data_IF_867687442272
#
_entry.id   IF_867687442272
#
_cell.length_a   1.000
_cell.length_b   1.000
_cell.length_c   1.000
_cell.angle_alpha   90.00
_cell.angle_beta   90.00
_cell.angle_gamma   90.00
#
_symmetry.space_group_name_H-M   'P 1'
#
loop_
_entity.id
_entity.type
_entity.pdbx_description
1 polymer ?
#
# COMPACT_ATOMS: atom_id res chain seq x y z
N UNK A 1 48.57 -21.78 0.16
CA UNK A 1 47.70 -21.37 0.99
C UNK A 1 46.88 -22.10 1.51
N UNK A 2 45.70 -22.32 0.79
CA UNK A 2 44.90 -23.58 0.79
C UNK A 2 45.09 -24.96 1.93
N UNK A 3 46.21 -25.59 0.90
CA UNK A 3 46.92 -26.76 1.39
C UNK A 3 47.43 -26.60 2.77
N UNK A 4 48.11 -25.72 2.85
CA UNK A 4 48.85 -25.37 4.16
C UNK A 4 48.02 -25.52 5.13
N UNK A 5 46.58 -24.89 5.44
CA UNK A 5 46.22 -24.84 6.19
C UNK A 5 45.39 -26.26 6.81
N UNK A 6 44.75 -27.16 5.64
CA UNK A 6 44.89 -28.48 5.76
C UNK A 6 46.09 -29.67 5.99
N UNK A 7 46.81 -29.47 5.59
CA UNK A 7 48.20 -30.01 6.06
C UNK A 7 48.49 -29.37 7.53
N UNK A 8 48.36 -28.64 8.02
CA UNK A 8 48.22 -28.18 9.56
C UNK A 8 47.11 -28.95 10.00
N UNK A 9 45.75 -29.59 9.64
CA UNK A 9 44.46 -29.38 9.76
C UNK A 9 44.03 -28.39 10.91
N UNK A 10 44.67 -26.58 10.50
CA UNK A 10 43.72 -25.66 10.95
C UNK A 10 42.53 -25.53 10.21
N UNK A 11 41.62 -25.69 10.52
CA UNK A 11 40.21 -25.50 10.35
C UNK A 11 39.64 -24.47 10.28
N UNK A 12 39.67 -23.74 11.45
CA UNK A 12 39.21 -22.36 12.02
C UNK A 12 40.36 -21.51 11.31
N UNK A 13 41.51 -21.23 10.85
CA UNK A 13 42.57 -20.67 10.48
C UNK A 13 41.77 -20.92 8.85
N UNK A 14 41.47 -21.41 8.20
CA UNK A 14 40.77 -21.87 6.62
C UNK A 14 40.06 -20.91 6.48
N UNK A 15 38.65 -21.33 7.49
CA UNK A 15 37.28 -20.95 7.35
C UNK A 15 37.31 -19.08 7.81
N UNK A 16 38.39 -18.60 8.93
CA UNK A 16 38.93 -17.29 8.86
C UNK A 16 39.23 -16.57 7.16
N UNK A 17 40.16 -17.14 6.82
CA UNK A 17 40.77 -16.62 5.91
C UNK A 17 39.84 -16.82 4.64
N UNK A 18 39.24 -18.31 4.11
CA UNK A 18 37.86 -17.70 3.36
C UNK A 18 36.84 -17.34 3.50
N UNK A 19 36.75 -16.76 4.68
CA UNK A 19 35.47 -15.83 4.69
C UNK A 19 36.21 -14.31 4.67
N UNK A 20 37.23 -14.29 4.97
CA UNK A 20 37.88 -12.78 4.63
C UNK A 20 37.91 -12.40 3.12
N UNK A 21 38.37 -13.48 2.50
CA UNK A 21 38.58 -13.28 0.99
C UNK A 21 37.39 -13.37 0.00
N UNK A 22 36.41 -13.48 1.36
CA UNK A 22 35.05 -13.68 0.60
C UNK A 22 34.17 -11.83 0.93
N UNK A 23 34.58 -11.75 2.35
CA UNK A 23 34.88 -10.30 2.51
C UNK A 23 34.91 -9.00 1.31
N UNK A 24 35.92 -9.40 0.77
CA UNK A 24 36.67 -8.48 0.00
C UNK A 24 36.52 -8.64 -1.54
N UNK A 25 34.70 -8.91 -1.56
CA UNK A 25 34.41 -8.63 -2.80
C UNK A 25 33.42 -7.45 -3.17
N UNK A 26 34.40 -6.10 -3.52
CA UNK A 26 33.80 -5.23 -3.97
C UNK A 26 33.67 -5.81 -5.60
N UNK A 27 32.88 -6.14 -6.11
CA UNK A 27 32.12 -6.45 -7.71
C UNK A 27 32.87 -5.72 -8.80
N UNK A 28 33.00 -4.14 -8.43
CA UNK A 28 33.18 -3.32 -9.25
C UNK A 28 34.84 -2.62 -9.54
N UNK A 29 35.45 -3.77 -8.93
CA UNK A 29 37.32 -3.23 -8.96
C UNK A 29 37.72 -4.42 -9.59
N UNK A 30 38.74 -4.38 -10.59
CA UNK A 30 39.03 -5.34 -11.71
C UNK A 30 40.28 -5.82 -10.85
N UNK A 31 40.94 -5.38 -9.89
CA UNK A 31 41.98 -5.40 -8.78
C UNK A 31 41.39 -6.19 -7.11
N UNK A 32 41.19 -7.34 -7.21
CA UNK A 32 40.97 -8.09 -6.25
C UNK A 32 39.57 -8.89 -5.58
N UNK A 33 38.74 -8.96 -6.44
CA UNK A 33 37.55 -10.14 -7.11
C UNK A 33 38.75 -11.17 -6.92
N UNK A 34 37.84 -12.21 -6.12
CA UNK A 34 38.11 -13.71 -6.67
C UNK A 34 37.38 -14.09 -7.51
N UNK A 35 38.06 -15.42 -8.09
CA UNK A 35 37.20 -15.68 -9.21
C UNK A 35 36.48 -16.90 -8.59
N UNK A 36 35.27 -16.67 -9.99
CA UNK A 36 34.37 -17.49 -9.71
C UNK A 36 34.29 -18.83 -9.43
N UNK A 37 35.50 -19.90 -9.96
CA UNK A 37 35.98 -20.74 -9.62
C UNK A 37 36.73 -21.15 -8.13
N UNK A 38 37.03 -20.15 -7.53
CA UNK A 38 37.65 -20.22 -6.21
C UNK A 38 36.37 -20.47 -5.17
N UNK A 39 35.53 -19.00 -5.69
CA UNK A 39 34.11 -19.36 -4.78
C UNK A 39 33.54 -20.90 -5.00
N UNK A 40 33.30 -21.09 -6.16
CA UNK A 40 32.87 -22.85 -6.43
C UNK A 40 33.89 -23.12 -5.38
N UNK A 41 35.18 -23.81 -5.78
CA UNK A 41 35.93 -24.45 -4.90
C UNK A 41 35.63 -24.35 -2.92
N UNK A 42 35.37 -22.50 -2.47
CA UNK A 42 35.13 -22.96 -1.56
C UNK A 42 33.90 -23.28 -0.54
N UNK A 43 32.77 -22.88 -1.64
CA UNK A 43 31.75 -23.59 -0.97
C UNK A 43 31.80 -25.07 -0.89
N UNK A 44 32.16 -25.70 -2.19
CA UNK A 44 32.58 -27.21 -2.16
C UNK A 44 33.71 -27.82 -0.76
N UNK A 45 34.59 -27.04 -0.24
CA UNK A 45 35.10 -27.57 0.70
C UNK A 45 34.60 -27.05 1.87
N UNK A 46 33.53 -26.38 2.12
CA UNK A 46 32.83 -26.17 3.42
C UNK A 46 31.57 -27.21 3.32
N UNK A 47 31.11 -27.77 2.01
CA UNK A 47 30.13 -28.69 2.22
C UNK A 47 31.30 -29.99 2.37
N UNK A 48 32.00 -30.14 2.15
CA UNK A 48 33.08 -31.32 2.42
C UNK A 48 33.01 -31.99 4.00
N UNK A 49 33.85 -30.73 4.12
CA UNK A 49 34.22 -30.86 5.84
C UNK A 49 32.82 -30.48 6.58
N UNK A 50 31.65 -29.92 6.16
CA UNK A 50 30.43 -30.28 7.10
C UNK A 50 29.96 -32.13 6.92
N UNK A 51 30.12 -32.75 6.08
CA UNK A 51 29.93 -34.04 5.58
C UNK A 51 30.25 -35.12 6.34
N UNK A 52 31.85 -34.62 6.70
CA UNK A 52 32.50 -35.37 7.69
C UNK A 52 32.92 -34.62 9.41
N UNK A 53 31.46 -33.90 9.45
CA UNK A 53 31.36 -33.52 10.78
C UNK A 53 32.75 -33.02 11.32
N UNK A 54 33.67 -32.16 10.39
CA UNK A 54 34.43 -31.13 11.07
C UNK A 54 34.11 -29.86 11.06
N UNK A 55 33.39 -29.36 10.69
CA UNK A 55 32.10 -28.00 10.45
C UNK A 55 30.92 -28.41 11.32
N UNK A 56 30.41 -27.42 11.81
CA UNK A 56 28.58 -27.76 12.40
C UNK A 56 28.19 -26.74 11.54
N UNK A 57 26.88 -27.48 11.09
CA UNK A 57 26.08 -26.84 10.07
C UNK A 57 25.78 -25.16 10.07
N UNK A 58 25.85 -25.05 11.64
CA UNK A 58 25.54 -23.82 12.08
C UNK A 58 26.66 -22.70 12.48
N UNK A 59 27.96 -22.90 12.12
CA UNK A 59 29.15 -22.12 11.85
C UNK A 59 28.84 -21.22 10.97
N UNK A 60 29.00 -19.81 11.20
CA UNK A 60 28.82 -18.35 10.48
C UNK A 60 29.37 -18.26 9.49
N UNK A 61 30.78 -18.56 9.23
CA UNK A 61 31.61 -18.87 8.36
C UNK A 61 31.91 -19.14 7.18
N UNK A 62 31.27 -20.90 7.36
CA UNK A 62 31.09 -21.44 6.28
C UNK A 62 29.26 -21.23 5.74
N UNK A 63 28.44 -20.66 6.28
CA UNK A 63 26.85 -19.86 6.02
C UNK A 63 27.61 -19.09 4.87
N UNK A 64 28.54 -18.46 5.45
CA UNK A 64 29.08 -16.82 5.05
C UNK A 64 29.55 -16.99 3.72
N UNK A 65 30.46 -17.99 3.41
CA UNK A 65 30.89 -18.73 1.95
C UNK A 65 30.14 -19.58 1.07
N UNK A 66 29.40 -20.37 1.48
CA UNK A 66 27.95 -20.42 0.88
C UNK A 66 26.60 -19.22 0.48
N UNK A 67 26.61 -18.78 1.02
CA UNK A 67 25.47 -16.89 0.36
C UNK A 67 26.29 -16.66 -0.04
N UNK A 68 27.78 -16.14 -0.30
CA UNK A 68 28.39 -15.42 -1.17
C UNK A 68 28.33 -16.36 -2.65
N UNK A 69 28.58 -17.40 -2.57
CA UNK A 69 28.09 -18.18 -3.74
C UNK A 69 27.05 -18.28 -4.40
N UNK A 70 26.11 -18.35 -3.48
CA UNK A 70 25.19 -18.54 -3.93
C UNK A 70 24.19 -17.05 -4.58
N UNK A 71 24.65 -15.59 -3.98
CA UNK A 71 24.82 -14.54 -3.76
C UNK A 71 25.54 -14.35 -5.95
N UNK A 72 26.80 -15.18 -6.07
CA UNK A 72 27.40 -15.01 -7.43
C UNK A 72 26.69 -15.71 -8.46
N UNK A 73 25.79 -17.33 -8.04
CA UNK A 73 25.09 -17.62 -8.90
C UNK A 73 23.64 -16.85 -9.21
N UNK A 74 23.25 -16.00 -8.15
CA UNK A 74 21.80 -15.24 -8.16
C UNK A 74 21.80 -14.28 -9.42
N UNK A 75 23.53 -13.20 -9.48
CA UNK A 75 23.97 -12.82 -10.60
C UNK A 75 23.57 -13.19 -12.47
N UNK A 76 24.45 -14.62 -11.95
CA UNK A 76 23.98 -15.59 -12.83
C UNK A 76 22.99 -16.09 -13.52
N UNK A 77 21.97 -16.15 -12.55
CA UNK A 77 20.94 -16.74 -12.96
C UNK A 77 20.57 -18.45 -12.95
N UNK A 78 21.48 -18.84 -12.31
CA UNK A 78 21.19 -20.35 -12.32
C UNK A 78 20.32 -20.36 -10.78
N UNK A 79 19.08 -21.17 -11.78
CA UNK A 79 18.29 -21.30 -10.73
C UNK A 79 18.23 -23.04 -10.03
N UNK A 80 18.22 -23.86 -10.74
CA UNK A 80 18.85 -25.27 -10.33
C UNK A 80 19.91 -25.43 -9.20
N UNK A 81 20.86 -24.66 -9.54
CA UNK A 81 22.47 -24.60 -8.68
C UNK A 81 21.58 -23.35 -7.24
N UNK A 82 21.32 -22.69 -7.36
CA UNK A 82 20.62 -21.48 -6.43
C UNK A 82 19.82 -22.84 -5.33
N UNK A 83 18.99 -23.11 -6.20
CA UNK A 83 18.03 -24.81 -5.07
C UNK A 83 18.92 -25.48 -4.29
N UNK A 84 19.81 -26.33 -5.18
CA UNK A 84 20.34 -26.81 -4.66
C UNK A 84 21.48 -26.54 -3.75
N UNK A 85 22.28 -25.37 -3.93
CA UNK A 85 23.06 -24.99 -2.61
C UNK A 85 22.17 -24.29 -1.14
N UNK A 86 21.32 -23.95 -1.54
CA UNK A 86 20.55 -23.43 -0.63
C UNK A 86 19.89 -24.27 0.35
N UNK A 87 19.73 -25.59 -0.24
CA UNK A 87 19.86 -26.97 0.83
C UNK A 87 20.51 -26.98 1.92
N UNK A 88 21.87 -26.33 1.84
CA UNK A 88 22.98 -27.02 2.73
C UNK A 88 23.12 -25.80 3.48
N UNK A 89 22.04 -24.43 3.44
CA UNK A 89 22.26 -23.61 4.81
C UNK A 89 20.95 -23.85 5.73
N UNK A 90 20.92 -22.77 6.62
CA UNK A 90 20.08 -23.35 7.74
C UNK A 90 18.62 -22.84 7.43
N UNK A 91 17.37 -23.14 7.75
CA UNK A 91 16.02 -22.93 7.14
C UNK A 91 15.84 -21.38 7.03
N UNK A 92 15.78 -20.54 8.00
CA UNK A 92 16.00 -19.24 7.99
C UNK A 92 17.18 -18.37 6.80
N UNK A 93 18.37 -19.16 6.46
CA UNK A 93 18.98 -18.36 5.84
C UNK A 93 18.51 -19.28 3.86
N UNK A 94 18.14 -20.42 4.04
CA UNK A 94 17.50 -21.12 2.96
C UNK A 94 16.56 -20.19 2.00
N UNK A 95 15.44 -19.58 2.95
CA UNK A 95 14.56 -19.04 2.66
C UNK A 95 14.96 -17.18 2.12
N UNK A 96 15.97 -17.04 2.95
CA UNK A 96 16.15 -15.35 2.69
C UNK A 96 16.75 -15.48 1.21
N UNK A 97 17.91 -16.55 0.83
CA UNK A 97 18.95 -16.27 -0.14
C UNK A 97 18.51 -16.81 -1.14
N UNK A 98 17.23 -17.74 -1.35
CA UNK A 98 16.07 -18.01 -2.26
C UNK A 98 15.68 -17.00 -2.89
N UNK A 99 14.70 -16.71 -2.22
CA UNK A 99 13.81 -15.25 -2.00
C UNK A 99 14.91 -13.83 -2.48
N UNK A 100 16.06 -13.64 -2.32
CA UNK A 100 16.99 -12.66 -2.82
C UNK A 100 17.28 -13.28 -4.37
N UNK A 101 17.31 -14.58 -4.65
CA UNK A 101 17.11 -14.51 -6.30
C UNK A 101 16.08 -14.38 -6.62
N UNK A 102 14.61 -15.00 -6.39
CA UNK A 102 13.16 -14.13 -7.14
C UNK A 102 13.12 -12.71 -6.74
N UNK A 103 13.54 -12.24 -5.91
CA UNK A 103 13.98 -11.12 -6.34
C UNK A 103 14.35 -10.23 -7.08
N UNK A 104 15.51 -10.51 -8.15
CA UNK A 104 16.03 -10.01 -9.23
C UNK A 104 15.50 -10.70 -10.37
N UNK A 105 13.82 -11.21 -10.34
CA UNK A 105 13.83 -12.08 -11.49
C UNK A 105 12.24 -11.36 -11.77
N UNK A 106 12.64 -10.58 -12.91
CA UNK A 106 11.60 -9.74 -13.41
C UNK A 106 10.27 -10.51 -14.22
N UNK A 107 10.87 -12.04 -14.99
CA UNK A 107 9.89 -12.33 -15.69
C UNK A 107 9.04 -13.55 -14.92
N UNK A 108 7.88 -13.55 -15.23
CA UNK A 108 6.58 -14.23 -14.82
C UNK A 108 7.01 -15.75 -15.21
N UNK A 109 7.41 -16.69 -16.05
CA UNK A 109 7.31 -17.80 -16.63
C UNK A 109 8.47 -18.13 -15.69
N UNK A 110 9.85 -17.51 -15.74
CA UNK A 110 11.27 -17.49 -15.12
C UNK A 110 10.32 -17.67 -13.26
N UNK A 111 9.49 -16.91 -12.80
CA UNK A 111 9.24 -16.66 -11.31
C UNK A 111 8.35 -18.54 -11.23
N UNK A 112 7.80 -18.84 -12.12
CA UNK A 112 6.91 -20.17 -12.35
C UNK A 112 7.33 -21.18 -12.01
N UNK A 113 8.87 -21.43 -12.86
CA UNK A 113 10.13 -22.11 -13.13
C UNK A 113 10.28 -22.19 -11.79
N UNK A 114 11.35 -21.28 -11.25
CA UNK A 114 11.80 -21.11 -9.92
C UNK A 114 11.04 -21.99 -8.89
N UNK A 115 9.56 -21.64 -8.77
CA UNK A 115 8.65 -21.55 -7.75
C UNK A 115 8.86 -23.43 -7.65
N UNK A 116 8.29 -23.80 -8.94
CA UNK A 116 8.61 -25.35 -9.12
C UNK A 116 9.92 -25.77 -8.61
N UNK A 117 11.24 -25.12 -8.68
CA UNK A 117 12.48 -25.82 -8.31
C UNK A 117 12.52 -25.50 -6.99
N UNK A 118 12.01 -24.74 -6.62
CA UNK A 118 11.69 -24.75 -4.86
C UNK A 118 11.37 -25.80 -4.27
N UNK A 119 9.82 -26.06 -5.03
CA UNK A 119 9.18 -27.07 -4.76
C UNK A 119 9.41 -28.34 -4.56
N UNK A 120 10.58 -28.71 -6.13
CA UNK A 120 11.34 -30.04 -5.67
C UNK A 120 12.61 -29.95 -4.90
N UNK A 121 13.07 -29.12 -4.56
CA UNK A 121 13.56 -28.92 -3.63
C UNK A 121 13.48 -29.28 -2.12
N UNK A 122 11.78 -29.15 -2.05
CA UNK A 122 11.43 -29.16 -0.87
C UNK A 122 11.94 -27.93 0.30
N UNK A 123 12.10 -26.91 -0.45
CA UNK A 123 12.01 -25.62 0.28
C UNK A 123 10.85 -24.95 1.03
N UNK A 124 10.74 -23.94 1.40
CA UNK A 124 9.05 -23.87 1.82
C UNK A 124 8.50 -22.61 0.79
N UNK A 125 7.59 -22.72 -0.44
CA UNK A 125 7.54 -22.10 -1.17
C UNK A 125 6.37 -21.13 -0.71
N UNK A 126 5.73 -21.22 0.54
CA UNK A 126 5.23 -20.12 1.03
C UNK A 126 5.90 -18.96 1.89
N UNK A 127 6.83 -19.72 2.80
CA UNK A 127 7.76 -18.78 3.25
C UNK A 127 8.71 -17.81 2.77
N UNK A 128 8.75 -18.25 1.15
CA UNK A 128 10.07 -17.83 0.51
C UNK A 128 9.48 -17.00 -0.05
N UNK A 129 7.81 -16.89 -0.81
CA UNK A 129 7.01 -15.78 -1.43
C UNK A 129 6.53 -14.53 -0.88
N UNK A 130 6.50 -14.81 0.69
CA UNK A 130 6.47 -13.67 1.71
C UNK A 130 7.80 -12.89 1.96
N UNK A 131 8.50 -13.77 1.70
CA UNK A 131 10.08 -12.78 1.99
C UNK A 131 10.80 -12.37 1.19
N UNK A 132 10.36 -12.68 -0.62
CA UNK A 132 10.15 -11.70 -1.39
C UNK A 132 9.84 -10.48 -1.17
N UNK A 133 8.45 -10.77 -1.39
CA UNK A 133 7.73 -9.58 -0.64
C UNK A 133 7.71 -8.58 -0.41
N UNK A 134 8.58 -9.11 1.09
CA UNK A 134 9.56 -8.13 2.11
C UNK A 134 10.62 -7.43 1.69
N UNK A 135 11.76 -8.03 0.97
CA UNK A 135 12.62 -8.01 0.08
C UNK A 135 12.09 -6.48 -1.01
N UNK A 136 11.27 -6.61 -1.58
CA UNK A 136 11.15 -5.83 -2.60
C UNK A 136 10.26 -5.07 -2.17
N UNK A 137 9.31 -4.94 -0.59
CA UNK A 137 8.54 -3.77 -0.06
C UNK A 137 9.59 -2.63 0.47
N UNK A 138 10.41 -3.60 1.18
CA UNK A 138 11.69 -2.82 2.21
C UNK A 138 13.07 -2.16 1.28
N UNK A 139 12.77 -2.38 -0.16
CA UNK A 139 14.14 -1.84 -1.23
C UNK A 139 13.74 -0.14 -1.03
N UNK A 140 14.48 0.28 -0.63
CA UNK A 140 14.61 1.55 -1.03
C UNK A 140 15.56 1.86 -2.71
N UNK A 141 14.70 3.07 -3.15
CA UNK A 141 14.75 3.76 -4.30
C UNK A 141 16.82 3.96 -4.07
N UNK A 142 17.49 3.52 -5.06
CA UNK A 142 18.55 4.10 -5.34
C UNK A 142 19.27 5.57 -5.95
N UNK A 143 19.43 6.54 -5.38
CA UNK A 143 19.52 7.99 -6.10
C UNK A 143 19.40 7.93 -7.36
N UNK A 144 19.03 9.35 -7.70
CA UNK A 144 17.95 10.10 -8.07
C UNK A 144 17.55 9.30 -9.83
N UNK A 145 17.99 8.31 -10.08
CA UNK A 145 17.68 8.19 -11.27
C UNK A 145 16.19 7.71 -11.77
N UNK A 146 15.66 7.37 -11.06
CA UNK A 146 13.98 7.04 -10.79
C UNK A 146 13.34 8.23 -10.92
N UNK A 147 13.22 9.53 -11.61
CA UNK A 147 12.32 9.86 -12.21
C UNK A 147 11.39 10.68 -11.44
N UNK A 148 11.48 10.64 -9.78
CA UNK A 148 10.09 11.44 -9.10
C UNK A 148 11.13 12.38 -7.90
N UNK A 149 10.61 13.39 -7.59
CA UNK A 149 11.13 13.96 -6.26
C UNK A 149 10.33 13.49 -5.10
N UNK A 150 10.73 13.11 -4.00
CA UNK A 150 9.80 12.71 -3.14
C UNK A 150 8.46 13.43 -2.61
N UNK A 151 8.26 14.40 -3.41
CA UNK A 151 6.85 15.32 -3.36
C UNK A 151 6.25 14.18 -4.62
N UNK A 152 6.24 13.43 -5.39
CA UNK A 152 5.99 13.14 -7.07
C UNK A 152 5.01 12.11 -6.40
N UNK A 153 3.30 12.62 -6.30
CA UNK A 153 2.30 12.51 -6.16
C UNK A 153 2.04 10.67 -7.45
N UNK A 154 2.91 11.19 -8.68
CA UNK A 154 2.79 10.36 -9.82
C UNK A 154 3.04 8.94 -9.09
N UNK A 155 2.49 7.78 -9.69
CA UNK A 155 2.89 6.34 -9.44
C UNK A 155 4.57 6.26 -10.32
N UNK A 156 5.58 5.79 -10.30
CA UNK A 156 6.59 5.49 -10.32
C UNK A 156 6.76 3.98 -10.71
N UNK A 157 7.81 3.75 -11.76
CA UNK A 157 7.76 2.35 -11.58
C UNK A 157 8.41 1.23 -11.07
N UNK A 158 8.68 2.32 -9.59
CA UNK A 158 9.22 1.15 -8.67
C UNK A 158 8.17 1.16 -7.47
N UNK A 159 7.29 1.90 -7.68
CA UNK A 159 6.27 1.35 -6.71
C UNK A 159 5.67 0.42 -7.99
N UNK A 160 5.57 0.37 -8.84
CA UNK A 160 4.96 -0.62 -9.83
C UNK A 160 5.70 -1.99 -9.39
N UNK A 161 6.81 -2.19 -9.11
CA UNK A 161 7.42 -3.29 -8.95
C UNK A 161 6.90 -4.02 -7.24
N UNK A 162 6.44 -2.76 -6.56
CA UNK A 162 6.38 -3.18 -5.02
C UNK A 162 4.59 -3.73 -5.20
N UNK A 163 3.56 -3.45 -6.02
CA UNK A 163 3.00 -3.92 -6.00
C UNK A 163 2.61 -5.20 -6.79
N UNK A 164 3.25 -5.34 -8.17
CA UNK A 164 3.73 -6.73 -8.63
C UNK A 164 4.60 -7.62 -7.71
N UNK A 165 5.09 -7.16 -6.53
CA UNK A 165 5.49 -8.09 -5.56
C UNK A 165 4.95 -8.98 -5.39
N UNK A 166 3.15 -8.72 -5.24
CA UNK A 166 2.02 -8.88 -4.33
C UNK A 166 1.91 -10.71 -5.73
N UNK A 167 1.76 -10.37 -7.06
CA UNK A 167 1.70 -11.41 -7.89
C UNK A 167 2.30 -13.23 -7.04
N UNK A 168 3.77 -12.68 -6.59
CA UNK A 168 3.95 -14.07 -5.76
C UNK A 168 3.22 -14.76 -4.82
N UNK A 169 2.55 -14.04 -4.24
CA UNK A 169 1.60 -14.74 -3.34
C UNK A 169 0.39 -15.02 -3.87
N UNK A 170 0.00 -14.03 -5.42
CA UNK A 170 -1.15 -14.70 -5.91
C UNK A 170 -1.42 -15.84 -6.95
N UNK A 171 0.33 -16.30 -7.21
CA UNK A 171 0.79 -16.97 -8.37
C UNK A 171 0.81 -18.81 -7.53
N UNK A 172 0.68 -18.59 -6.45
CA UNK A 172 0.58 -20.20 -5.49
C UNK A 172 -1.22 -21.05 -6.09
N UNK A 173 -0.81 -22.35 -6.03
CA UNK A 173 -1.85 -23.21 -6.47
C UNK A 173 -2.62 -22.80 -5.05
N UNK A 174 -2.51 -23.12 -4.12
CA UNK A 174 -2.49 -22.79 -2.64
C UNK A 174 -2.78 -21.58 -2.38
N UNK A 175 -3.61 -20.65 -2.64
CA UNK A 175 -3.61 -18.72 -2.02
C UNK A 175 -3.62 -18.85 -0.49
N UNK A 176 -2.65 -18.42 0.37
CA UNK A 176 -3.04 -17.71 1.36
C UNK A 176 -3.17 -16.83 1.17
N UNK A 177 -5.10 -16.81 1.83
CA UNK A 177 -5.62 -14.80 1.71
C UNK A 177 -4.74 -14.46 2.92
N UNK A 178 -4.51 -14.90 4.14
CA UNK A 178 -4.51 -13.99 5.50
C UNK A 178 -3.01 -13.56 4.94
N UNK A 179 -1.85 -13.94 4.29
CA UNK A 179 -0.96 -13.33 3.42
C UNK A 179 -1.42 -12.30 3.10
N UNK A 180 -1.90 -12.34 1.89
CA UNK A 180 -1.89 -11.86 0.98
C UNK A 180 -2.87 -10.36 1.36
N UNK A 181 -3.90 -10.41 2.83
CA UNK A 181 -4.41 -9.10 3.20
C UNK A 181 -3.67 -8.51 3.84
N UNK A 182 -2.27 -9.01 4.59
CA UNK A 182 -1.54 -8.73 5.50
C UNK A 182 -0.26 -7.59 4.75
N UNK A 183 0.21 -8.55 3.47
CA UNK A 183 1.12 -7.75 2.65
C UNK A 183 0.52 -6.44 1.84
N UNK A 184 -0.73 -6.99 1.78
CA UNK A 184 -1.79 -6.03 0.83
C UNK A 184 -2.06 -4.91 1.02
N UNK A 185 -2.26 -4.96 2.90
CA UNK A 185 -2.74 -3.60 3.81
C UNK A 185 -1.35 -2.86 4.09
N UNK A 186 -0.27 -4.11 4.32
CA UNK A 186 0.81 -2.87 4.78
C UNK A 186 0.82 -1.82 3.03
N UNK A 187 1.03 -2.41 2.19
CA UNK A 187 1.30 -1.33 0.76
C UNK A 187 0.26 0.04 0.69
N UNK A 188 -0.97 -0.62 0.92
CA UNK A 188 -1.88 0.24 1.02
C UNK A 188 -1.64 1.43 2.38
N UNK A 189 -1.27 1.10 3.17
CA UNK A 189 -1.04 2.33 4.50
C UNK A 189 0.19 2.75 3.78
N UNK A 190 1.28 2.08 3.40
CA UNK A 190 2.67 2.81 2.99
C UNK A 190 2.65 3.78 1.39
N UNK A 191 1.56 3.45 0.39
CA UNK A 191 1.23 4.58 -0.74
C UNK A 191 0.21 5.50 -0.18
N UNK A 192 -0.93 4.88 0.55
CA UNK A 192 -1.95 6.12 1.00
C UNK A 192 -0.75 7.31 2.47
N UNK A 193 -0.27 6.78 2.91
CA UNK A 193 0.84 8.17 3.60
C UNK A 193 1.76 8.42 2.76
N UNK A 194 2.32 8.27 1.84
CA UNK A 194 3.21 8.84 0.48
C UNK A 194 2.27 9.82 -0.28
N UNK A 195 0.71 9.48 -0.46
CA UNK A 195 -0.03 10.06 -0.82
C UNK A 195 -0.07 9.81 -2.58
N UNK A 196 0.31 8.37 -2.71
CA UNK A 196 0.41 8.11 -4.37
C UNK A 196 -1.05 7.29 -4.16
N UNK A 197 -2.41 8.37 -4.29
CA UNK A 197 -3.24 7.34 -5.09
C UNK A 197 -3.71 6.51 -5.66
N UNK A 198 -2.61 6.31 -6.89
CA UNK A 198 -3.00 5.83 -8.16
C UNK A 198 -2.30 4.53 -7.84
N UNK A 199 -1.01 4.27 -7.06
CA UNK A 199 -0.98 2.96 -6.16
C UNK A 199 -1.50 2.38 -5.56
N UNK A 200 -2.42 3.07 -4.59
CA UNK A 200 -3.21 2.87 -3.86
C UNK A 200 -4.12 1.95 -4.79
N UNK A 201 -4.52 2.28 -5.30
CA UNK A 201 -5.66 2.27 -6.71
C UNK A 201 -5.70 0.88 -7.27
N UNK A 202 -4.28 0.84 -7.58
CA UNK A 202 -3.96 -0.18 -8.85
C UNK A 202 -3.35 -1.46 -7.39
N UNK A 203 -3.02 -1.24 -6.36
CA UNK A 203 -3.08 -2.10 -4.83
C UNK A 203 -3.98 -2.86 -4.94
N UNK A 204 -4.99 -1.77 -4.68
CA UNK A 204 -6.67 -2.12 -4.23
C UNK A 204 -6.82 -3.36 -5.40
N UNK A 205 -6.90 -3.17 -6.53
CA UNK A 205 -7.06 -3.57 -7.84
C UNK A 205 -6.75 -5.13 -7.93
N UNK A 206 -5.49 -4.94 -7.67
CA UNK A 206 -4.56 -6.45 -7.63
C UNK A 206 -5.09 -7.31 -6.78
N UNK A 207 -5.75 -6.82 -5.28
CA UNK A 207 -6.08 -8.15 -4.49
C UNK A 207 -8.00 -9.14 -4.92
N UNK A 208 -8.04 -10.07 -4.90
CA UNK A 208 -8.75 -10.40 -5.09
C UNK A 208 -10.40 -10.00 -4.41
N UNK A 209 -11.48 -9.84 -5.19
CA UNK A 209 -12.66 -8.74 -4.72
C UNK A 209 -13.59 -9.98 -3.94
N UNK A 210 -13.37 -10.83 -3.70
CA UNK A 210 -13.45 -11.75 -2.27
C UNK A 210 -12.49 -12.34 -0.96
N UNK A 211 -11.92 -11.43 -1.08
CA UNK A 211 -10.40 -11.52 -0.09
C UNK A 211 -11.00 -12.07 1.23
N UNK A 212 -12.03 -10.72 2.23
CA UNK A 212 -12.57 -10.86 2.98
C UNK A 212 -13.03 -12.22 3.55
N UNK A 213 -14.23 -12.32 2.84
CA UNK A 213 -14.72 -14.09 2.56
C UNK A 213 -14.50 -15.41 2.30
N UNK A 214 -12.71 -14.81 2.10
CA UNK A 214 -11.84 -16.04 1.44
C UNK A 214 -10.74 -16.21 2.65
N UNK A 215 -10.50 -15.07 3.32
CA UNK A 215 -9.54 -14.93 4.66
C UNK A 215 -10.40 -15.68 6.11
N UNK A 216 -11.47 -15.11 5.76
CA UNK A 216 -12.73 -16.06 7.05
C UNK A 216 -12.61 -17.50 6.78
N UNK A 217 -12.93 -18.06 5.95
CA UNK A 217 -13.04 -19.30 5.01
C UNK A 217 -11.80 -20.17 5.76
N UNK A 218 -10.66 -19.51 5.04
CA UNK A 218 -9.29 -20.45 5.36
C UNK A 218 -9.38 -19.81 6.70
N UNK A 219 -9.62 -19.53 7.75
CA UNK A 219 -9.45 -18.97 8.89
C UNK A 219 -9.88 -20.15 9.71
N UNK A 220 -11.38 -20.26 9.37
CA UNK A 220 -12.47 -21.25 9.91
C UNK A 220 -11.97 -22.85 9.05
N UNK A 221 -11.34 -23.03 8.40
CA UNK A 221 -10.73 -24.40 7.93
C UNK A 221 -9.49 -25.11 8.45
N UNK A 222 -8.62 -23.69 9.08
CA UNK A 222 -7.57 -23.85 10.01
C UNK A 222 -7.46 -24.26 11.20
N UNK A 223 -8.51 -23.29 12.05
CA UNK A 223 -8.95 -23.43 13.52
C UNK A 223 -9.91 -23.60 13.74
N UNK A 224 -11.03 -23.98 13.12
CA UNK A 224 -12.66 -24.53 12.83
C UNK A 224 -12.81 -23.80 14.47
N UNK A 225 -12.71 -22.45 14.40
CA UNK A 225 -13.13 -20.89 15.38
C UNK A 225 -13.87 -19.71 14.30
N UNK A 226 -14.14 -19.19 14.82
CA UNK A 226 -14.72 -17.65 14.29
C UNK A 226 -13.13 -16.91 13.97
N UNK A 227 -13.21 -15.93 13.67
CA UNK A 227 -11.99 -15.04 13.23
C UNK A 227 -11.66 -14.13 14.85
N UNK A 228 -10.94 -14.04 14.84
CA UNK A 228 -10.09 -13.03 15.80
C UNK A 228 -10.61 -12.01 15.75
N UNK A 229 -10.92 -11.07 16.90
CA UNK A 229 -10.76 -9.27 16.90
C UNK A 229 -9.57 -8.88 15.83
N UNK A 230 -8.21 -9.19 15.96
CA UNK A 230 -7.28 -8.77 15.29
C UNK A 230 -7.43 -9.23 14.05
N UNK A 231 -7.99 -9.69 13.30
CA UNK A 231 -8.14 -10.32 11.84
C UNK A 231 -9.41 -9.84 11.40
N UNK A 232 -10.51 -9.47 12.40
CA UNK A 232 -11.71 -9.01 11.78
C UNK A 232 -10.97 -7.29 11.36
N UNK A 233 -10.08 -6.77 12.56
CA UNK A 233 -9.67 -5.50 12.17
C UNK A 233 -8.42 -4.96 11.25
N UNK A 234 -8.01 -5.94 10.49
CA UNK A 234 -7.45 -6.11 9.18
C UNK A 234 -8.20 -6.28 8.09
N UNK A 235 -9.42 -6.94 8.31
CA UNK A 235 -10.37 -7.09 6.97
C UNK A 235 -11.31 -5.57 6.83
N UNK A 236 -11.60 -4.95 8.49
CA UNK A 236 -11.83 -3.68 8.12
C UNK A 236 -11.00 -2.97 8.15
N UNK A 237 -9.56 -2.63 7.92
CA UNK A 237 -8.68 -1.72 7.52
C UNK A 237 -8.75 -1.55 5.76
N UNK A 238 -9.13 -2.98 5.26
CA UNK A 238 -9.01 -3.24 4.00
C UNK A 238 -10.18 -2.65 3.26
N UNK A 239 -11.44 -2.59 4.17
CA UNK A 239 -12.79 -1.80 3.91
C UNK A 239 -12.71 -0.51 4.05
N UNK A 240 -12.04 -0.70 4.94
CA UNK A 240 -11.57 1.46 5.07
C UNK A 240 -11.21 2.19 4.00
N UNK A 241 -9.91 1.41 3.20
CA UNK A 241 -9.31 1.21 1.83
C UNK A 241 -10.41 1.61 0.96
N UNK A 242 -11.22 0.96 1.23
CA UNK A 242 -12.77 0.62 -0.38
C UNK A 242 -12.92 1.96 0.57
N UNK A 243 -13.56 2.43 0.87
CA UNK A 243 -14.35 4.00 0.96
C UNK A 243 -14.22 5.03 1.04
N UNK A 244 -12.74 4.99 0.70
CA UNK A 244 -11.87 6.32 0.67
C UNK A 244 -11.20 5.87 -1.13
N UNK A 245 -11.49 4.68 -1.33
CA UNK A 245 -10.94 4.77 -3.05
C UNK A 245 -12.46 5.38 -3.74
N UNK A 246 -13.68 4.78 -3.27
CA UNK A 246 -15.02 5.13 -3.91
C UNK A 246 -14.77 6.92 -3.22
N UNK A 247 -14.83 7.02 -2.73
CA UNK A 247 -15.30 8.42 -2.17
C UNK A 247 -14.25 9.35 -3.59
N UNK A 248 -12.83 9.14 -3.59
CA UNK A 248 -11.71 9.72 -4.64
C UNK A 248 -12.38 9.30 -5.78
N UNK A 249 -12.76 8.33 -6.27
CA UNK A 249 -13.56 7.80 -7.84
C UNK A 249 -14.72 9.10 -7.97
N UNK A 250 -15.59 9.16 -6.99
CA UNK A 250 -16.97 10.11 -7.07
C UNK A 250 -16.04 11.79 -7.41
N UNK A 251 -14.68 11.97 -6.47
CA UNK A 251 -14.68 13.53 -6.66
C UNK A 251 -14.06 13.60 -7.56
N UNK A 252 -13.40 12.56 -8.15
CA UNK A 252 -12.63 12.92 -9.89
C UNK A 252 -13.64 13.42 -10.70
N UNK A 253 -15.09 12.23 -10.92
CA UNK A 253 -15.96 12.18 -11.59
C UNK A 253 -16.36 13.61 -11.46
N UNK A 254 -16.94 14.08 -9.78
CA UNK A 254 -17.84 14.99 -9.74
C UNK A 254 -17.19 16.44 -10.42
N UNK A 255 -15.72 16.43 -10.24
CA UNK A 255 -14.79 17.66 -10.37
C UNK A 255 -14.56 17.93 -11.87
N UNK A 256 -14.22 16.61 -12.93
CA UNK A 256 -14.26 16.23 -14.20
C UNK A 256 -15.66 17.33 -14.34
N UNK A 257 -16.66 16.70 -14.11
CA UNK A 257 -18.20 16.91 -14.29
C UNK A 257 -18.56 18.84 -14.32
N UNK A 258 -17.93 19.05 -13.34
CA UNK A 258 -18.25 20.52 -12.63
C UNK A 258 -17.13 21.63 -13.85
N UNK A 259 -16.14 21.23 -13.99
CA UNK A 259 -15.05 21.43 -14.91
C UNK A 259 -16.07 21.90 -16.34
N UNK A 260 -16.77 20.60 -16.85
CA UNK A 260 -17.69 21.15 -18.13
C UNK A 260 -19.11 22.36 -18.12
N UNK A 261 -18.89 23.19 -16.88
CA UNK A 261 -19.98 23.55 -16.97
C UNK A 261 -20.36 24.57 -18.31
N UNK A 262 -21.54 24.59 -19.17
CA UNK A 262 -21.38 24.70 -20.32
C UNK A 262 -21.38 26.57 -20.38
N UNK A 263 -20.64 27.02 -21.38
CA UNK A 263 -20.16 28.51 -21.25
C UNK A 263 -21.13 29.46 -22.58
N UNK A 264 -21.10 30.68 -22.12
CA UNK A 264 -22.33 31.46 -22.18
C UNK A 264 -21.92 31.17 -24.14
N UNK A 265 -22.76 31.43 -24.79
CA UNK A 265 -22.31 31.79 -26.54
C UNK A 265 -21.51 33.30 -26.75
N UNK A 266 -20.81 33.36 -26.99
CA UNK A 266 -20.39 34.82 -27.66
C UNK A 266 -20.86 35.65 -28.49
N UNK A 267 -21.27 36.73 -28.03
CA UNK A 267 -22.16 37.84 -29.06
C UNK A 267 -21.72 37.86 -30.17
N UNK A 268 -21.93 37.83 -31.37
CA UNK A 268 -21.35 37.86 -32.59
C UNK A 268 -21.55 39.72 -32.82
N UNK A 269 -20.15 39.73 -33.41
CA UNK A 269 -19.39 41.63 -33.69
C UNK A 269 -20.79 41.99 -34.92
N UNK A 270 -21.00 41.33 -35.55
CA UNK A 270 -22.16 41.94 -36.82
C UNK A 270 -23.52 41.06 -36.44
N UNK A 271 -24.06 41.77 -35.39
CA UNK A 271 -25.92 41.30 -35.40
C UNK A 271 -26.71 41.62 -36.58
N UNK A 272 -26.26 42.72 -37.97
CA UNK A 272 -26.51 42.88 -38.83
C UNK A 272 -26.97 41.44 -40.15
N UNK A 273 -26.04 40.35 -39.95
CA UNK A 273 -26.03 39.08 -41.02
C UNK A 273 -27.79 38.73 -40.14
N UNK A 274 -28.50 38.32 -40.51
CA UNK A 274 -30.01 37.65 -40.41
C UNK A 274 -29.48 36.05 -40.01
N UNK A 275 -27.97 35.43 -40.70
CA UNK A 275 -27.77 34.08 -40.38
C UNK A 275 -26.85 34.25 -39.26
N UNK A 276 -26.46 34.91 -38.78
CA UNK A 276 -25.55 34.82 -37.89
C UNK A 276 -26.29 35.01 -36.41
N UNK A 277 -27.50 35.79 -36.78
CA UNK A 277 -28.82 36.11 -35.27
C UNK A 277 -29.34 34.95 -35.64
N UNK A 278 -29.89 34.28 -35.97
CA UNK A 278 -30.33 33.28 -36.14
C UNK A 278 -29.42 32.02 -35.73
N UNK A 279 -28.02 31.80 -36.17
CA UNK A 279 -27.20 31.15 -35.34
C UNK A 279 -26.91 31.01 -33.79
N UNK A 280 -26.72 32.12 -33.03
CA UNK A 280 -26.44 32.97 -32.23
C UNK A 280 -28.07 32.57 -31.23
N UNK A 281 -29.15 33.10 -32.14
CA UNK A 281 -30.21 32.63 -31.30
C UNK A 281 -30.61 30.80 -30.73
N UNK A 282 -30.27 30.06 -31.70
CA UNK A 282 -30.48 28.93 -31.70
C UNK A 282 -29.01 28.21 -30.62
N UNK A 283 -27.88 28.85 -30.41
CA UNK A 283 -26.97 28.33 -29.57
C UNK A 283 -27.15 28.78 -28.24
N UNK A 284 -28.44 29.95 -28.40
CA UNK A 284 -28.32 30.87 -26.73
C UNK A 284 -29.45 29.48 -26.28
N UNK A 285 -30.41 29.33 -27.50
CA UNK A 285 -32.11 27.82 -26.73
C UNK A 285 -30.35 26.85 -26.63
N UNK A 286 -30.02 26.26 -27.10
CA UNK A 286 -28.89 24.93 -26.69
C UNK A 286 -28.11 25.41 -25.21
N UNK A 287 -27.55 26.40 -24.92
CA UNK A 287 -26.80 26.55 -24.00
C UNK A 287 -27.87 26.54 -22.50
N UNK A 288 -29.18 27.48 -22.72
CA UNK A 288 -30.05 27.27 -21.62
C UNK A 288 -30.48 25.78 -21.58
N UNK A 289 -30.84 25.14 -22.64
CA UNK A 289 -31.09 23.72 -22.05
C UNK A 289 -30.31 23.12 -21.64
N UNK A 290 -28.91 23.03 -22.21
CA UNK A 290 -27.83 22.44 -21.42
C UNK A 290 -27.20 22.90 -20.00
N UNK A 291 -27.57 23.95 -19.58
CA UNK A 291 -27.90 24.93 -18.35
C UNK A 291 -28.85 24.18 -17.87
N UNK A 292 -29.66 23.72 -17.74
CA UNK A 292 -30.65 23.35 -17.11
C UNK A 292 -30.70 22.26 -17.20
N UNK A 293 -30.42 21.23 -17.59
CA UNK A 293 -29.94 19.67 -17.07
C UNK A 293 -28.84 19.77 -16.30
N UNK A 294 -27.68 20.55 -16.95
CA UNK A 294 -26.46 20.83 -15.97
C UNK A 294 -26.96 21.31 -14.23
N UNK A 295 -28.05 22.16 -14.73
CA UNK A 295 -28.11 22.12 -12.71
C UNK A 295 -29.07 21.50 -12.22
N UNK A 296 -29.69 20.29 -13.11
CA UNK A 296 -30.41 19.52 -12.77
C UNK A 296 -29.62 18.18 -11.72
N UNK A 297 -28.64 17.82 -12.76
CA UNK A 297 -27.82 16.91 -12.61
C UNK A 297 -26.58 17.44 -11.11
N UNK A 298 -26.51 18.45 -10.60
CA UNK A 298 -25.85 19.02 -9.55
C UNK A 298 -26.23 18.38 -8.84
N UNK A 299 -27.21 18.83 -8.09
CA UNK A 299 -28.26 17.82 -6.75
C UNK A 299 -27.59 16.55 -6.74
N UNK A 300 -28.21 15.86 -7.23
CA UNK A 300 -27.60 14.58 -8.25
C UNK A 300 -26.64 14.11 -7.84
N UNK A 301 -25.40 14.64 -8.32
CA UNK A 301 -23.86 14.55 -7.89
C UNK A 301 -23.19 14.90 -7.17
N UNK A 302 -23.56 15.86 -6.72
CA UNK A 302 -23.07 16.69 -5.38
C UNK A 302 -23.33 15.56 -4.13
N UNK A 303 -25.51 15.55 -3.82
CA UNK A 303 -25.72 14.20 -2.79
C UNK A 303 -24.97 12.81 -3.05
N UNK A 304 -24.77 12.38 -3.92
CA UNK A 304 -24.18 11.17 -4.34
C UNK A 304 -22.77 11.52 -3.43
N UNK A 305 -21.92 12.52 -4.17
CA UNK A 305 -20.66 12.74 -3.46
C UNK A 305 -20.25 12.86 -1.55
N UNK A 306 -21.61 13.56 -1.36
CA UNK A 306 -21.52 14.05 -0.01
C UNK A 306 -22.02 12.80 1.06
N UNK A 307 -22.72 11.96 0.13
CA UNK A 307 -23.66 10.55 0.72
C UNK A 307 -22.23 9.56 1.07
N UNK A 308 -21.29 9.99 -0.15
CA UNK A 308 -19.94 8.54 0.10
C UNK A 308 -19.22 9.13 0.91
N UNK A 309 -19.01 10.35 1.13
CA UNK A 309 -17.99 11.00 2.24
C UNK A 309 -18.73 10.96 3.65
N UNK A 310 -19.66 11.28 3.69
CA UNK A 310 -20.91 10.71 4.81
C UNK A 310 -20.72 8.86 5.38
N UNK A 311 -20.83 8.39 4.30
CA UNK A 311 -20.58 6.67 4.65
C UNK A 311 -19.16 6.92 5.10
N UNK A 312 -18.01 7.01 4.79
CA UNK A 312 -17.03 7.35 5.08
C UNK A 312 -16.31 7.75 6.59
N UNK A 313 -17.26 9.03 6.54
CA UNK A 313 -17.51 9.00 8.69
C UNK A 313 -18.13 8.67 9.47
N UNK A 314 -19.25 8.19 9.42
CA UNK A 314 -20.12 6.73 9.86
C UNK A 314 -19.85 5.35 9.71
N UNK A 315 -18.53 5.01 9.14
CA UNK A 315 -17.77 3.74 9.65
C UNK A 315 -17.74 3.60 10.70
N UNK A 316 -18.67 2.20 10.91
CA UNK A 316 -19.13 1.63 12.08
C UNK A 316 -17.66 1.90 13.38
N UNK A 317 -17.33 2.60 14.30
CA UNK A 317 -16.48 2.77 14.76
C UNK A 317 -15.31 3.59 14.52
N UNK A 318 -15.85 4.00 13.48
CA UNK A 318 -14.64 4.93 12.60
C UNK A 318 -13.47 4.83 11.74
N UNK A 319 -13.38 5.29 10.89
CA UNK A 319 -12.75 5.00 9.62
C UNK A 319 -11.12 4.92 10.00
N UNK A 320 -10.82 4.14 9.62
CA UNK A 320 -8.92 3.83 10.16
C UNK A 320 -8.68 3.46 11.50
N UNK A 321 -9.94 3.05 12.48
CA UNK A 321 -9.59 2.86 13.50
C UNK A 321 -10.01 1.37 13.93
N UNK A 322 -9.54 0.32 14.75
CA UNK A 322 -9.57 -0.65 15.20
C UNK A 322 -10.89 -0.92 16.43
N UNK A 323 -11.51 -1.74 16.26
CA UNK A 323 -12.52 -2.02 16.96
C UNK A 323 -12.55 -2.29 18.44
N UNK A 324 -13.22 -1.44 19.72
CA UNK A 324 -12.20 -1.96 21.09
C UNK A 324 -12.71 -3.51 21.22
N UNK A 325 -11.60 -4.03 21.27
CA UNK A 325 -11.96 -4.97 21.91
C UNK A 325 -12.57 -5.25 23.33
N UNK A 326 -14.23 -6.27 23.81
CA UNK A 326 -14.93 -5.96 24.84
C UNK A 326 -14.17 -6.04 26.02
N UNK A 327 -13.39 -6.77 25.53
CA UNK A 327 -12.10 -7.05 26.83
C UNK A 327 -11.47 -6.04 26.72
N UNK A 328 -10.64 -5.46 27.81
CA UNK A 328 -9.50 -4.86 28.11
C UNK A 328 -8.30 -5.52 28.61
N UNK A 329 -7.98 -5.81 26.76
CA UNK A 329 -6.88 -7.02 26.87
C UNK A 329 -5.77 -6.72 26.53
N UNK A 330 -5.02 -7.53 27.96
CA UNK A 330 -3.60 -7.10 28.03
C UNK A 330 -2.48 -7.13 26.95
N UNK A 331 -1.85 -6.58 26.66
CA UNK A 331 -0.85 -6.53 25.65
C UNK A 331 0.18 -8.06 25.40
N UNK A 332 -0.37 -9.13 26.14
CA UNK A 332 0.04 -10.57 25.95
C UNK A 332 -0.89 -11.50 25.26
N UNK A 333 -2.79 -10.80 25.17
CA UNK A 333 -3.37 -11.46 24.49
C UNK A 333 -3.71 -10.91 22.83
N UNK A 334 -3.26 -9.90 22.85
CA UNK A 334 -2.91 -9.20 21.46
C UNK A 334 -1.30 -10.00 20.82
N UNK A 335 -0.73 -10.56 21.61
CA UNK A 335 0.58 -10.69 20.87
C UNK A 335 0.15 -12.77 20.72
N UNK A 336 -0.81 -13.00 21.31
CA UNK A 336 -1.27 -14.87 20.98
C UNK A 336 -1.99 -14.56 20.19
N UNK A 337 -2.80 -13.83 19.93
CA UNK A 337 -3.79 -13.72 18.44
C UNK A 337 -2.93 -12.92 17.19
N UNK A 338 -1.94 -12.72 17.16
CA UNK A 338 -1.49 -12.39 16.07
C UNK A 338 -0.25 -13.57 16.04
N UNK A 339 0.41 -14.17 16.69
CA UNK A 339 1.17 -15.30 16.99
C UNK A 339 0.35 -16.26 16.20
N UNK A 340 -0.81 -16.24 16.50
CA UNK A 340 -1.86 -17.60 15.96
C UNK A 340 -2.69 -17.09 14.39
N UNK A 341 -2.34 -16.00 14.22
CA UNK A 341 -2.54 -15.09 12.83
C UNK A 341 -1.39 -15.43 11.74
N UNK A 342 -0.34 -15.58 12.07
CA UNK A 342 1.04 -15.46 11.91
C UNK A 342 1.37 -17.20 11.60
N UNK A 343 1.09 -17.74 12.63
CA UNK A 343 1.04 -19.50 12.42
C UNK A 343 0.14 -20.08 11.24
N UNK A 344 -1.11 -19.01 11.10
CA UNK A 344 -2.01 -19.81 9.91
C UNK A 344 -1.62 -19.26 8.56
N UNK A 345 -1.07 -17.74 8.71
CA UNK A 345 -0.75 -16.91 7.43
C UNK A 345 0.93 -17.71 7.15
N UNK A 346 1.52 -18.50 7.68
CA UNK A 346 3.27 -19.12 7.54
C UNK A 346 3.50 -17.81 7.33
N UNK A 347 3.70 -17.29 8.37
CA UNK A 347 4.48 -15.78 8.58
C UNK A 347 5.53 -15.94 9.37
N UNK A 348 7.16 -16.30 8.73
CA UNK A 348 7.92 -16.45 9.38
C UNK A 348 8.52 -15.20 9.58
N UNK A 349 8.79 -14.77 10.88
CA UNK A 349 9.58 -13.19 10.82
C UNK A 349 10.89 -13.49 11.84
N UNK A 350 12.24 -13.88 10.84
CA UNK A 350 13.20 -14.17 11.20
C UNK A 350 13.87 -12.57 11.87
N UNK A 351 13.82 -12.62 13.22
CA UNK A 351 14.65 -11.58 13.66
C UNK A 351 13.80 -10.04 13.79
N UNK A 352 12.45 -9.98 12.96
CA UNK A 352 11.91 -8.51 13.01
C UNK A 352 10.51 -8.40 13.39
N UNK A 353 10.33 -8.32 14.41
CA UNK A 353 9.41 -7.85 15.20
C UNK A 353 8.36 -7.10 14.50
N UNK A 354 7.16 -7.94 14.15
CA UNK A 354 6.49 -6.63 13.46
C UNK A 354 5.67 -5.95 15.10
N UNK A 355 6.15 -4.55 14.58
CA UNK A 355 5.22 -3.42 15.82
C UNK A 355 4.96 -3.38 15.33
N UNK A 356 3.28 -3.82 16.05
CA UNK A 356 1.70 -3.34 16.04
C UNK A 356 1.92 -1.83 16.12
N UNK A 357 2.83 -1.32 16.80
CA UNK A 357 2.64 0.11 16.97
C UNK A 357 3.15 0.29 16.30
N UNK A 358 3.78 0.18 14.68
CA UNK A 358 4.02 0.98 13.68
C UNK A 358 2.40 0.84 13.12
N UNK A 359 1.87 -0.05 13.08
CA UNK A 359 0.75 -0.02 12.31
C UNK A 359 -0.53 1.01 12.84
N UNK A 360 -0.81 1.22 14.14
CA UNK A 360 -1.72 1.68 15.33
C UNK A 360 -0.94 3.49 14.81
N UNK A 361 0.42 3.61 14.69
CA UNK A 361 0.88 4.95 14.07
C UNK A 361 0.38 5.55 12.68
N UNK A 362 0.45 4.41 11.90
CA UNK A 362 0.41 5.04 10.41
C UNK A 362 -1.01 4.95 10.53
N UNK A 363 -2.14 3.86 11.38
CA UNK A 363 -3.20 4.37 10.92
C UNK A 363 -3.96 5.59 11.13
N UNK A 364 -2.88 6.21 12.62
CA UNK A 364 -3.01 7.71 13.21
C UNK A 364 -2.65 8.43 12.04
N UNK A 365 -1.61 8.47 11.38
CA UNK A 365 -1.48 9.53 10.93
C UNK A 365 -2.32 9.53 9.52
N UNK A 366 -2.35 8.75 9.02
CA UNK A 366 -3.78 8.21 8.00
C UNK A 366 -4.82 9.16 8.57
N UNK A 367 -5.51 9.04 9.30
CA UNK A 367 -6.59 9.61 9.98
C UNK A 367 -6.87 10.92 9.52
N UNK A 368 -5.56 11.80 10.62
CA UNK A 368 -4.95 12.94 10.87
C UNK A 368 -5.04 13.60 9.72
N UNK A 369 -4.51 13.17 8.55
CA UNK A 369 -4.97 13.92 7.13
C UNK A 369 -6.04 13.73 6.17
N UNK A 370 -6.67 12.31 6.17
CA UNK A 370 -7.25 11.86 5.27
C UNK A 370 -9.18 12.61 5.74
N UNK A 371 -9.17 12.51 7.44
CA UNK A 371 -10.41 12.74 7.71
C UNK A 371 -10.56 14.49 7.51
N UNK A 372 -9.54 15.43 8.17
CA UNK A 372 -9.57 17.01 7.37
C UNK A 372 -9.65 17.03 6.19
N UNK A 373 -8.89 16.55 5.49
CA UNK A 373 -9.20 16.45 3.99
C UNK A 373 -10.31 16.27 3.25
N UNK A 374 -11.07 15.41 3.85
CA UNK A 374 -12.44 14.70 2.96
C UNK A 374 -13.53 15.63 3.76
N UNK A 375 -13.47 16.24 5.05
CA UNK A 375 -14.05 17.23 5.55
C UNK A 375 -14.01 18.74 4.81
N UNK A 376 -12.85 19.05 4.56
CA UNK A 376 -12.64 20.33 3.49
C UNK A 376 -12.84 19.84 1.99
N UNK A 377 -12.88 18.83 1.29
CA UNK A 377 -13.13 18.87 0.21
C UNK A 377 -14.79 18.98 0.05
N UNK A 378 -15.44 18.04 0.75
CA UNK A 378 -16.64 18.11 1.40
C UNK A 378 -17.73 19.81 1.41
N UNK A 379 -17.09 20.32 2.68
CA UNK A 379 -17.35 22.32 2.83
C UNK A 379 -17.11 22.64 0.84
N UNK A 380 -16.11 22.52 0.23
CA UNK A 380 -15.46 23.48 -0.81
C UNK A 380 -16.65 23.26 -2.00
N UNK A 381 -17.20 21.67 -2.02
CA UNK A 381 -18.00 20.90 -3.21
C UNK A 381 -19.51 21.77 -2.29
N UNK A 382 -20.29 21.83 -1.48
CA UNK A 382 -20.86 22.18 -0.70
C UNK A 382 -21.37 23.68 -1.10
N UNK A 383 -20.42 24.59 -0.87
CA UNK A 383 -20.17 26.30 -1.01
C UNK A 383 -20.04 26.44 -2.26
N UNK A 384 -19.31 25.93 -3.18
CA UNK A 384 -19.49 25.62 -4.77
C UNK A 384 -20.50 25.83 -5.33
N UNK A 385 -21.56 24.63 -4.66
CA UNK A 385 -23.00 24.50 -5.31
C UNK A 385 -24.10 25.29 -4.22
N UNK A 386 -23.68 26.15 -3.26
CA UNK A 386 -23.84 27.51 -2.57
C UNK A 386 -25.50 26.59 -2.39
N UNK A 387 -25.07 25.55 -1.30
CA UNK A 387 -25.46 24.54 -0.22
C UNK A 387 -24.90 24.97 0.93
N UNK A 388 -25.32 26.31 1.60
CA UNK A 388 -25.03 26.88 2.74
C UNK A 388 -25.77 26.19 4.43
N UNK A 389 -26.83 25.64 4.00
CA UNK A 389 -27.54 24.93 5.09
C UNK A 389 -26.59 23.33 5.10
N UNK A 390 -26.15 23.17 4.21
CA UNK A 390 -25.49 21.30 4.48
C UNK A 390 -24.25 21.84 5.21
N UNK A 391 -23.35 22.58 4.92
CA UNK A 391 -22.36 23.28 5.19
C UNK A 391 -22.39 23.65 6.99
N UNK A 392 -23.61 24.16 7.18
CA UNK A 392 -23.94 23.91 8.57
C UNK A 392 -24.09 22.87 9.53
N UNK A 393 -25.08 21.61 8.85
CA UNK A 393 -24.91 20.32 9.12
C UNK A 393 -23.55 19.66 9.41
N UNK A 394 -22.67 19.91 8.28
CA UNK A 394 -21.17 19.53 8.19
C UNK A 394 -20.91 19.75 9.46
N UNK A 395 -20.48 21.11 10.01
CA UNK A 395 -19.96 22.03 11.22
C UNK A 395 -20.54 21.03 12.48
N UNK A 396 -21.87 20.42 12.32
CA UNK A 396 -23.07 19.97 13.36
C UNK A 396 -22.26 18.98 13.59
N UNK A 397 -22.25 18.08 12.32
CA UNK A 397 -21.36 16.60 12.32
C UNK A 397 -19.96 16.37 12.98
N UNK A 398 -19.14 17.26 12.42
CA UNK A 398 -18.06 17.49 13.28
C UNK A 398 -17.65 17.94 14.69
N UNK A 399 -18.88 17.95 15.53
CA UNK A 399 -18.89 18.47 16.75
C UNK A 399 -19.50 17.26 17.43
N UNK A 400 -20.24 16.45 16.81
CA UNK A 400 -20.89 15.18 17.35
C UNK A 400 -19.49 14.68 17.71
N UNK A 401 -20.35 13.86 19.19
CA UNK A 401 -19.45 13.59 20.13
C UNK A 401 -19.60 12.20 19.82
N UNK A 402 -20.04 11.42 19.00
CA UNK A 402 -20.23 9.68 18.69
C UNK A 402 -19.28 9.41 17.84
N UNK A 403 -18.79 10.32 17.07
CA UNK A 403 -18.12 10.17 15.94
C UNK A 403 -16.27 11.07 16.07
N UNK A 404 -16.50 11.95 17.34
CA UNK A 404 -15.22 12.66 17.51
C UNK A 404 -14.43 12.99 16.48
N UNK A 405 -14.46 13.21 15.16
CA UNK A 405 -14.58 14.03 14.10
C UNK A 405 -12.94 15.24 13.99
N UNK A 406 -13.48 16.26 15.29
CA UNK A 406 -12.90 17.38 15.72
C UNK A 406 -11.44 16.57 16.26
N UNK A 407 -10.99 15.58 17.02
CA UNK A 407 -9.86 15.44 17.75
C UNK A 407 -8.84 14.63 16.37
N UNK A 408 -9.25 14.72 15.31
CA UNK A 408 -8.41 14.32 14.30
C UNK A 408 -7.99 15.40 13.58
N UNK A 409 -7.83 16.64 13.96
CA UNK A 409 -7.79 18.16 13.02
C UNK A 409 -6.87 19.07 14.07
N UNK A 410 -6.15 19.45 13.93
CA UNK A 410 -5.10 20.53 14.16
C UNK A 410 -6.01 21.70 14.43
N UNK A 411 -5.24 22.22 15.55
CA UNK A 411 -5.77 23.71 16.13
C UNK A 411 -5.98 24.44 14.97
N UNK A 412 -4.87 24.77 14.27
CA UNK A 412 -4.89 25.83 13.00
C UNK A 412 -6.30 25.17 12.16
N UNK A 413 -6.01 23.74 11.28
CA UNK A 413 -7.55 23.34 10.76
C UNK A 413 -8.67 23.87 11.47
N UNK A 414 -8.54 23.70 12.59
CA UNK A 414 -10.05 23.74 13.51
C UNK A 414 -10.81 25.49 13.24
N UNK A 415 -9.50 26.42 13.24
CA UNK A 415 -9.53 27.74 13.39
C UNK A 415 -9.90 28.20 11.83
N UNK A 416 -9.33 27.59 10.67
CA UNK A 416 -9.23 27.70 9.20
C UNK A 416 -11.04 27.29 9.00
N UNK A 417 -11.64 25.97 9.06
CA UNK A 417 -12.91 25.37 8.91
C UNK A 417 -13.81 26.09 10.03
N UNK A 418 -13.42 26.97 11.22
CA UNK A 418 -14.27 28.02 11.65
C UNK A 418 -14.88 29.49 10.99
N UNK A 419 -13.47 29.80 10.19
CA UNK A 419 -13.59 30.97 9.38
C UNK A 419 -14.42 30.72 8.30
N UNK A 420 -13.78 30.03 7.47
CA UNK A 420 -15.31 29.49 6.74
C UNK A 420 -16.49 29.18 6.74
N UNK A 421 -17.08 28.87 8.08
CA UNK A 421 -18.36 28.49 8.35
C UNK A 421 -18.64 29.98 8.82
N UNK A 422 -17.40 30.82 9.12
CA UNK A 422 -18.27 32.06 9.95
C UNK A 422 -18.34 32.99 8.46
N UNK A 423 -17.78 32.95 6.85
CA UNK A 423 -18.05 33.13 6.23
C UNK A 423 -19.76 32.93 5.20
N UNK A 424 -20.23 31.29 5.48
CA UNK A 424 -21.09 30.83 4.93
C UNK A 424 -22.10 31.69 5.59
N UNK A 425 -22.22 31.67 6.89
CA UNK A 425 -23.11 32.54 7.97
C UNK A 425 -23.15 33.64 7.39
N UNK A 426 -22.88 34.42 7.12
CA UNK A 426 -23.08 35.44 6.42
C UNK A 426 -23.46 35.74 4.92
N UNK A 427 -23.28 34.65 4.46
CA UNK A 427 -23.48 34.84 3.01
C UNK A 427 -25.17 34.32 3.37
N UNK A 428 -25.45 33.43 4.24
CA UNK A 428 -27.15 32.90 4.50
C UNK A 428 -27.91 33.68 4.82
N UNK A 429 -27.38 34.59 6.04
CA UNK A 429 -27.92 36.23 6.49
C UNK A 429 -28.24 37.65 5.54
N UNK A 430 -27.24 37.09 4.86
CA UNK A 430 -27.42 38.24 3.28
C UNK A 430 -28.75 37.86 2.30
N UNK A 431 -28.32 36.86 2.25
CA UNK A 431 -29.05 35.78 1.66
C UNK A 431 -30.80 36.18 1.65
N UNK A 432 -30.93 35.59 3.36
CA UNK A 432 -32.29 35.92 3.76
C UNK A 432 -32.52 37.95 3.78
N UNK A 433 -31.52 38.50 3.89
CA UNK A 433 -32.29 39.74 4.04
C UNK A 433 -32.61 40.28 2.19
N UNK A 434 -31.99 40.00 1.23
CA UNK A 434 -32.42 40.10 0.08
C UNK A 434 -33.58 39.59 -0.25
N UNK A 435 -33.82 38.50 -0.03
CA UNK A 435 -35.60 37.44 -0.10
C UNK A 435 -36.23 38.65 0.28
N UNK A 436 -36.47 39.01 1.81
CA UNK A 436 -36.90 40.08 2.56
C UNK A 436 -37.49 41.21 2.14
N UNK A 437 -36.35 41.55 1.56
CA UNK A 437 -36.52 43.21 0.48
C UNK A 437 -37.46 43.40 -0.63
N UNK A 438 -37.06 41.94 -1.29
CA UNK A 438 -37.60 41.59 -3.02
C UNK A 438 -39.38 41.26 -2.47
N UNK A 439 -39.59 40.83 -1.35
CA UNK A 439 -40.33 40.23 -0.81
C UNK A 439 -41.54 41.73 -0.49
N UNK A 440 -40.77 42.41 0.13
CA UNK A 440 -41.48 44.15 0.37
C UNK A 440 -41.68 45.39 -0.72
N UNK A 441 -41.19 45.14 -1.90
CA UNK A 441 -41.35 45.30 -2.75
C UNK A 441 -41.95 44.83 -3.91
N UNK A 442 -42.82 43.51 -3.83
CA UNK A 442 -43.44 42.90 -4.50
C UNK A 442 -45.30 43.01 -3.93
N UNK A 443 -45.50 43.69 -2.04
CA UNK A 443 -46.22 44.29 -1.87
C UNK A 443 -46.66 45.46 -1.51
#
# INVERSE_FOLDING_TARGET
TLQLYLILNDIEGLLGQLSEWCTSLDFDTTEGAVSPHFLRCFAHIVLFLREIDLISEDDPRGSKIIESYIGYLTQQKSIESVAHYSGYLLKENQTYSFAKLLATINDREERRQCLMVAKESRLDVDDITQTVVEIIRDEKPTFPFGGGTPNDTRMTPFDKRKIDALDYLLLLDTKNFIAILHHGNILLRHFALIRKMDAVKETFLKLPANLAKNVESQWRLHTNSDITPMLRNNIRELESFRHLLEVQEELSQWSEWHHKKPEEPRKPANLTKFCDNVNYEQRLKQYQQDLNVWRDLREVRTNSLADKISQMFHFEGGWMKDSPSDTGEQESFRQAEMSSIYTVAGINTPGHKPSTVNRSEQMNELRKYFVPYMVSVCFNVLQLTQRYEDCLKLSHLLAQEDLKLYEEFTKVQLQDFLSKISEVTKLIVKKSLTEDEEQQQQR
#
